data_IF_906790065780
#
_entry.id   IF_906790065780
#
_cell.length_a   1.000
_cell.length_b   1.000
_cell.length_c   1.000
_cell.angle_alpha   90.00
_cell.angle_beta   90.00
_cell.angle_gamma   90.00
#
_symmetry.space_group_name_H-M   'P 1'
#
loop_
_entity.id
_entity.type
_entity.pdbx_description
1 polymer ?
#
# COMPACT_ATOMS: atom_id res chain seq x y z
N UNK A 1 -23.81 -2.35 -31.32
CA UNK A 1 -23.44 -0.91 -31.21
C UNK A 1 -22.13 -0.99 -30.53
N UNK A 2 -20.76 -0.61 -31.22
CA UNK A 2 -19.49 -0.43 -30.67
C UNK A 2 -19.32 0.78 -30.03
N UNK A 3 -18.99 0.75 -28.73
CA UNK A 3 -18.81 1.67 -28.12
C UNK A 3 -17.65 2.98 -28.40
N UNK A 4 -18.40 4.17 -28.16
CA UNK A 4 -17.35 5.57 -28.91
C UNK A 4 -15.55 5.34 -28.45
N UNK A 5 -15.48 4.71 -27.34
CA UNK A 5 -13.92 4.66 -27.14
C UNK A 5 -13.36 3.70 -27.25
N UNK A 6 -13.96 2.31 -27.91
CA UNK A 6 -13.85 1.51 -29.07
C UNK A 6 -12.89 1.89 -30.11
N UNK A 7 -13.94 2.57 -30.74
CA UNK A 7 -14.14 3.26 -32.21
C UNK A 7 -12.57 4.28 -31.86
N UNK A 8 -12.77 4.87 -31.00
CA UNK A 8 -11.61 6.06 -30.63
C UNK A 8 -10.02 5.28 -30.15
N UNK A 9 -10.09 4.33 -29.79
CA UNK A 9 -8.50 3.78 -29.23
C UNK A 9 -8.29 3.08 -30.62
N UNK A 10 -9.43 2.34 -31.53
CA UNK A 10 -8.79 1.30 -33.03
C UNK A 10 -8.22 2.82 -34.00
N UNK A 11 -8.88 3.74 -34.06
CA UNK A 11 -8.03 4.91 -34.56
C UNK A 11 -6.76 5.20 -34.16
N UNK A 12 -5.80 4.90 -32.94
CA UNK A 12 -4.53 4.96 -32.48
C UNK A 12 -4.33 3.91 -31.18
N UNK A 13 -4.21 2.59 -31.61
CA UNK A 13 -4.07 2.00 -30.54
C UNK A 13 -2.92 1.66 -30.01
N UNK A 14 -1.73 2.63 -30.48
CA UNK A 14 -0.21 2.27 -30.29
C UNK A 14 -0.43 3.36 -28.90
N UNK A 15 -1.00 4.63 -28.66
CA UNK A 15 -0.83 5.36 -27.78
C UNK A 15 -2.15 6.40 -27.01
N UNK A 16 -3.42 4.95 -27.38
CA UNK A 16 -4.75 4.87 -26.63
C UNK A 16 -4.59 3.83 -25.87
N UNK A 17 -5.03 4.06 -24.69
CA UNK A 17 -6.13 2.78 -23.77
C UNK A 17 -6.79 3.34 -22.92
N UNK A 18 -7.42 2.26 -22.99
CA UNK A 18 -8.64 2.46 -21.86
C UNK A 18 -8.77 2.62 -19.94
N UNK A 19 -9.42 3.27 -19.80
CA UNK A 19 -9.16 3.24 -17.83
C UNK A 19 -11.10 2.84 -17.83
N UNK A 20 -11.42 1.68 -17.24
CA UNK A 20 -12.60 1.25 -16.78
C UNK A 20 -13.04 1.81 -15.18
N UNK A 21 -13.82 2.63 -15.20
CA UNK A 21 -14.70 2.93 -13.83
C UNK A 21 -15.55 2.01 -13.52
N UNK A 22 -15.90 2.15 -11.94
CA UNK A 22 -16.41 0.98 -11.65
C UNK A 22 -17.94 1.21 -11.87
N UNK A 23 -18.53 2.31 -12.30
CA UNK A 23 -19.80 2.65 -12.65
C UNK A 23 -20.57 2.35 -14.60
N UNK A 24 -19.09 1.40 -15.26
CA UNK A 24 -18.89 1.10 -16.04
C UNK A 24 -18.94 2.55 -16.84
N UNK A 25 -18.56 3.46 -16.67
CA UNK A 25 -17.89 4.54 -18.28
C UNK A 25 -16.51 4.44 -18.25
N UNK A 26 -15.89 4.55 -19.29
CA UNK A 26 -14.39 4.57 -20.12
C UNK A 26 -14.17 6.08 -20.12
N UNK A 27 -13.14 5.65 -19.50
CA UNK A 27 -11.73 6.94 -19.71
C UNK A 27 -11.13 6.22 -21.29
N UNK A 28 -10.68 7.33 -21.90
CA UNK A 28 -9.48 7.01 -22.67
C UNK A 28 -8.06 7.84 -21.99
N UNK A 29 -7.02 7.08 -21.96
CA UNK A 29 -6.00 7.40 -21.25
C UNK A 29 -4.79 7.98 -22.95
N UNK A 30 -4.79 9.02 -23.28
CA UNK A 30 -3.51 9.79 -24.48
C UNK A 30 -2.31 9.31 -24.45
N UNK A 31 -1.19 8.49 -24.24
CA UNK A 31 -0.13 8.25 -24.05
C UNK A 31 0.98 8.83 -25.22
N UNK A 32 0.76 9.41 -26.07
CA UNK A 32 1.09 10.30 -27.57
C UNK A 32 2.35 11.11 -26.80
N UNK A 33 1.85 11.54 -26.00
CA UNK A 33 2.86 12.67 -24.83
C UNK A 33 3.26 11.84 -23.50
N UNK A 34 4.48 12.18 -23.11
CA UNK A 34 5.92 11.45 -22.08
C UNK A 34 4.96 12.11 -21.21
N UNK A 35 4.85 11.49 -19.90
CA UNK A 35 4.41 11.77 -18.60
C UNK A 35 6.01 12.78 -17.65
N UNK A 36 5.89 13.87 -17.57
CA UNK A 36 7.01 14.59 -17.54
C UNK A 36 7.03 14.86 -15.40
N UNK A 37 8.48 14.56 -15.24
CA UNK A 37 8.29 15.01 -13.67
C UNK A 37 9.43 15.94 -13.45
N UNK A 38 8.48 16.86 -12.80
CA UNK A 38 8.93 18.06 -12.59
C UNK A 38 9.42 18.33 -10.91
N UNK A 39 10.63 19.23 -10.68
CA UNK A 39 10.98 19.32 -9.84
C UNK A 39 10.01 19.22 -8.37
N UNK A 40 8.72 20.03 -8.39
CA UNK A 40 7.63 19.73 -7.73
C UNK A 40 6.60 18.54 -7.39
N UNK A 41 7.64 17.56 -7.82
CA UNK A 41 7.71 15.98 -7.54
C UNK A 41 8.29 15.47 -6.37
N UNK A 42 9.46 16.23 -6.51
CA UNK A 42 10.69 16.07 -5.14
C UNK A 42 10.13 15.96 -3.64
N UNK A 43 8.59 16.39 -3.47
CA UNK A 43 8.47 16.96 -1.69
C UNK A 43 7.16 16.41 -2.12
N UNK A 44 6.23 15.50 -1.12
CA UNK A 44 4.85 15.44 -1.21
C UNK A 44 4.26 16.63 -0.45
N UNK A 45 4.19 17.11 -1.88
CA UNK A 45 3.15 18.78 -1.56
C UNK A 45 2.13 18.49 -2.43
N UNK A 46 0.61 18.90 -1.51
CA UNK A 46 -0.65 18.52 -1.99
C UNK A 46 -1.20 19.79 -2.82
N UNK A 47 -2.38 19.99 -3.70
CA UNK A 47 -3.03 20.96 -4.38
C UNK A 47 -3.58 21.31 -2.99
N UNK A 48 -4.40 22.69 -2.58
CA UNK A 48 -5.10 23.08 -1.28
C UNK A 48 -6.43 22.51 -1.78
N UNK A 49 -7.13 21.35 -1.04
CA UNK A 49 -8.22 21.30 -1.42
C UNK A 49 -9.39 21.87 -1.45
N UNK A 50 -9.51 22.85 -0.89
CA UNK A 50 -10.29 24.20 -1.15
C UNK A 50 -9.35 25.80 -0.76
N UNK A 51 -8.92 26.31 -1.86
CA UNK A 51 -8.53 27.45 -2.01
C UNK A 51 -9.87 28.43 -2.44
N UNK A 52 -9.80 29.66 -0.98
CA UNK A 52 -11.01 30.54 -1.34
C UNK A 52 -10.17 31.30 -2.30
N UNK A 53 -9.37 31.62 -3.02
CA UNK A 53 -8.49 32.53 -3.89
C UNK A 53 -8.77 31.68 -5.24
N UNK A 54 -8.79 32.42 -6.41
CA UNK A 54 -9.61 31.84 -7.39
C UNK A 54 -7.95 31.64 -8.47
N UNK A 55 -7.55 30.81 -9.22
CA UNK A 55 -6.76 30.52 -9.82
C UNK A 55 -5.45 30.81 -9.49
N UNK A 56 -5.56 30.65 -8.05
CA UNK A 56 -3.80 30.77 -7.30
C UNK A 56 -2.99 29.64 -7.92
N UNK A 57 -1.67 29.79 -8.47
CA UNK A 57 -0.71 29.28 -8.90
C UNK A 57 -0.14 28.71 -7.79
N UNK A 58 -0.19 27.26 -7.32
CA UNK A 58 0.28 26.32 -6.55
C UNK A 58 1.25 25.58 -6.73
N UNK A 59 2.15 25.59 -5.63
CA UNK A 59 4.24 24.97 -6.21
C UNK A 59 3.43 23.44 -5.38
N UNK A 60 2.42 22.89 -6.54
CA UNK A 60 2.19 21.59 -5.87
C UNK A 60 2.03 20.28 -7.21
N UNK A 61 2.75 19.31 -6.94
CA UNK A 61 2.60 17.90 -7.76
C UNK A 61 1.71 16.77 -7.35
N UNK A 62 1.00 16.77 -6.38
CA UNK A 62 0.05 15.81 -5.80
C UNK A 62 -1.48 15.99 -5.46
N UNK A 63 -2.38 15.51 -5.56
CA UNK A 63 -3.53 15.51 -4.90
C UNK A 63 -4.05 14.31 -3.87
N UNK A 64 -3.81 15.15 -2.50
CA UNK A 64 -3.99 14.40 -1.19
C UNK A 64 -5.86 14.00 -1.43
N UNK A 65 -6.09 12.53 -1.31
CA UNK A 65 -7.09 11.96 -1.26
C UNK A 65 -7.54 11.15 -0.36
N UNK A 66 -8.26 11.68 0.80
CA UNK A 66 -8.67 10.36 2.22
C UNK A 66 -9.29 9.49 1.95
N UNK A 67 -9.10 8.44 2.20
CA UNK A 67 -10.44 7.26 2.29
C UNK A 67 -10.40 7.11 3.37
N UNK A 68 -12.12 7.58 3.57
CA UNK A 68 -12.77 7.05 5.00
C UNK A 68 -12.33 6.01 5.62
N UNK A 69 -12.21 6.42 7.26
CA UNK A 69 -12.08 5.53 8.02
C UNK A 69 -10.77 4.62 8.62
N UNK A 70 -9.96 5.10 7.53
CA UNK A 70 -8.58 3.95 7.43
C UNK A 70 -7.71 4.84 7.44
N UNK A 71 -6.87 5.16 7.90
CA UNK A 71 -5.75 6.47 7.30
C UNK A 71 -4.82 6.05 6.52
N UNK A 72 -5.47 5.40 5.45
CA UNK A 72 -4.98 5.31 4.32
C UNK A 72 -4.82 6.12 3.41
N UNK A 73 -4.32 7.07 3.31
CA UNK A 73 -4.81 8.59 2.12
C UNK A 73 -3.76 8.02 1.33
N UNK A 74 -4.22 8.83 0.10
CA UNK A 74 -3.17 8.25 -1.19
C UNK A 74 -2.75 9.70 -1.95
N UNK A 75 -1.81 9.21 -2.11
CA UNK A 75 -1.16 10.55 -2.78
C UNK A 75 -1.16 9.93 -4.37
N UNK A 76 -2.18 11.21 -5.03
CA UNK A 76 -2.19 10.80 -6.43
C UNK A 76 -1.30 11.81 -7.09
N UNK A 77 -0.65 11.34 -8.00
CA UNK A 77 -0.03 12.01 -9.00
C UNK A 77 -0.56 13.11 -9.78
N UNK A 78 0.24 14.15 -9.95
CA UNK A 78 -0.43 14.98 -11.05
C UNK A 78 0.99 15.23 -12.20
N UNK A 79 0.78 14.37 -13.31
CA UNK A 79 1.72 14.93 -14.21
C UNK A 79 1.26 15.47 -15.42
N UNK A 80 2.50 16.79 -15.45
CA UNK A 80 2.26 16.77 -17.00
C UNK A 80 2.49 16.12 -18.27
N UNK A 81 1.95 16.57 -19.44
CA UNK A 81 1.69 15.09 -20.23
C UNK A 81 0.00 14.09 -20.28
N UNK A 82 -0.10 14.15 -19.17
CA UNK A 82 -1.38 13.04 -18.60
C UNK A 82 -2.76 13.86 -19.33
N UNK A 83 -3.29 13.11 -20.12
CA UNK A 83 -4.28 13.55 -21.56
C UNK A 83 -5.39 12.62 -21.14
N UNK A 84 -6.54 12.58 -21.05
CA UNK A 84 -7.91 11.91 -20.60
C UNK A 84 -8.90 12.60 -21.70
N UNK A 85 -9.63 11.31 -22.74
CA UNK A 85 -10.69 11.82 -23.00
C UNK A 85 -11.42 10.75 -22.58
N UNK A 86 -12.92 11.58 -22.39
CA UNK A 86 -13.85 10.72 -21.66
C UNK A 86 -15.22 11.51 -22.12
N UNK A 87 -16.62 10.86 -21.71
CA UNK A 87 -17.98 11.56 -22.24
C UNK A 87 -18.63 11.45 -20.90
N UNK A 88 -19.28 12.48 -20.94
CA UNK A 88 -20.41 13.24 -19.69
C UNK A 88 -21.52 13.77 -19.65
N UNK A 89 -22.55 13.27 -19.69
CA UNK A 89 -23.66 13.68 -20.01
C UNK A 89 -23.78 14.17 -21.25
N UNK A 90 -23.83 12.82 -21.97
CA UNK A 90 -23.41 12.86 -23.35
C UNK A 90 -22.53 14.15 -24.15
N UNK A 91 -21.73 14.28 -23.69
CA UNK A 91 -20.98 15.41 -24.36
C UNK A 91 -19.43 14.75 -24.19
N UNK A 92 -18.31 15.25 -25.20
CA UNK A 92 -17.41 14.53 -24.99
C UNK A 92 -16.26 15.41 -24.85
N UNK A 93 -15.40 15.52 -23.45
CA UNK A 93 -14.52 16.56 -23.14
C UNK A 93 -12.61 15.89 -23.29
N UNK A 94 -11.88 16.49 -23.38
CA UNK A 94 -10.53 16.16 -23.07
C UNK A 94 -9.91 17.14 -22.03
N UNK A 95 -9.27 16.48 -21.16
CA UNK A 95 -8.47 16.97 -19.68
C UNK A 95 -7.21 16.80 -19.89
N UNK A 96 -6.41 18.33 -19.54
CA UNK A 96 -4.66 17.92 -20.24
C UNK A 96 -4.29 18.45 -18.59
N UNK A 97 -3.21 17.43 -17.99
CA UNK A 97 -2.27 18.26 -17.16
C UNK A 97 -1.10 18.91 -18.34
N UNK A 98 -1.11 20.02 -17.65
CA UNK A 98 0.12 21.01 -18.54
C UNK A 98 1.08 21.49 -17.68
N UNK A 99 2.38 22.24 -17.78
CA UNK A 99 3.38 22.53 -17.34
C UNK A 99 3.28 24.45 -17.48
N UNK A 100 3.69 25.29 -16.82
CA UNK A 100 3.88 26.78 -17.05
C UNK A 100 4.80 27.04 -16.31
N UNK A 101 6.03 27.09 -16.92
CA UNK A 101 7.40 26.80 -16.21
C UNK A 101 7.39 26.03 -15.15
N UNK A 102 7.18 26.34 -13.88
CA UNK A 102 7.23 25.68 -12.54
C UNK A 102 5.53 25.04 -12.13
N UNK A 103 4.63 25.46 -12.66
CA UNK A 103 3.32 25.41 -11.88
C UNK A 103 2.55 24.63 -13.19
N UNK A 104 1.46 23.35 -12.36
CA UNK A 104 1.14 22.50 -13.32
C UNK A 104 -0.46 23.29 -13.50
N UNK A 105 -0.53 23.14 -14.86
CA UNK A 105 -1.68 23.75 -15.88
C UNK A 105 -2.96 22.55 -15.91
N UNK A 106 -4.22 23.37 -15.73
CA UNK A 106 -5.39 22.24 -15.83
C UNK A 106 -5.48 22.84 -17.15
N UNK A 107 -5.93 22.28 -18.20
CA UNK A 107 -6.85 22.53 -19.53
C UNK A 107 -7.85 21.79 -19.61
N UNK A 108 -9.15 21.82 -20.59
CA UNK A 108 -10.07 21.62 -20.45
C UNK A 108 -10.12 21.56 -22.01
N UNK A 109 -10.99 20.78 -22.84
CA UNK A 109 -11.69 21.19 -24.01
C UNK A 109 -13.12 20.73 -24.04
N UNK A 110 -13.88 21.60 -24.36
CA UNK A 110 -15.13 20.67 -24.86
C UNK A 110 -15.89 20.48 -26.51
N UNK A 111 -16.14 19.10 -26.48
CA UNK A 111 -16.48 19.01 -27.88
C UNK A 111 -18.12 18.68 -28.02
N UNK A 112 -19.06 18.78 -27.51
CA UNK A 112 -20.35 18.62 -27.68
C UNK A 112 -20.50 17.35 -28.11
N UNK A 113 -20.74 17.17 -29.07
CA UNK A 113 -21.19 15.74 -29.09
C UNK A 113 -20.39 14.89 -30.77
N UNK A 114 -19.12 15.29 -30.97
CA UNK A 114 -18.23 14.83 -31.78
C UNK A 114 -17.02 14.07 -31.27
N UNK A 115 -17.25 12.65 -31.43
CA UNK A 115 -17.08 11.17 -30.45
C UNK A 115 -15.28 11.31 -31.35
N UNK A 116 -15.15 12.05 -32.12
CA UNK A 116 -13.82 12.38 -32.57
C UNK A 116 -12.32 12.82 -32.29
N UNK A 117 -13.22 13.88 -31.44
CA UNK A 117 -12.27 14.68 -30.34
C UNK A 117 -11.45 15.96 -31.62
N UNK A 118 -11.65 16.43 -32.71
CA UNK A 118 -11.34 16.92 -33.93
C UNK A 118 -11.99 18.85 -33.69
N UNK A 119 -13.35 18.90 -33.61
CA UNK A 119 -13.29 20.20 -33.18
C UNK A 119 -13.57 20.87 -31.80
N UNK A 120 -13.05 21.29 -31.37
CA UNK A 120 -12.75 22.21 -29.85
C UNK A 120 -14.14 22.71 -30.04
N UNK A 121 -15.17 23.81 -29.38
CA UNK A 121 -16.39 24.04 -29.46
C UNK A 121 -15.90 25.19 -28.49
N UNK A 122 -15.48 24.99 -26.96
CA UNK A 122 -14.83 25.39 -25.96
C UNK A 122 -13.70 25.12 -25.33
N UNK A 123 -13.09 25.87 -24.50
CA UNK A 123 -11.64 25.24 -23.92
C UNK A 123 -11.45 26.59 -22.86
N UNK A 124 -10.66 25.81 -21.80
CA UNK A 124 -9.86 26.71 -20.72
C UNK A 124 -8.98 26.19 -20.38
N UNK A 125 -8.16 27.19 -19.52
CA UNK A 125 -7.18 26.39 -18.81
C UNK A 125 -7.48 27.20 -17.24
N UNK A 126 -6.80 26.43 -16.13
CA UNK A 126 -6.88 27.10 -14.61
C UNK A 126 -5.28 26.45 -14.04
N UNK A 127 -5.04 26.83 -12.36
CA UNK A 127 -4.28 26.10 -12.03
C UNK A 127 -5.01 25.62 -10.48
N UNK A 128 -5.95 25.57 -10.88
CA UNK A 128 -7.09 25.16 -9.53
C UNK A 128 -7.87 23.62 -10.02
N UNK A 129 -7.05 23.01 -10.11
CA UNK A 129 -7.85 21.37 -10.42
C UNK A 129 -9.16 21.26 -11.20
N UNK A 130 -8.96 21.94 -12.22
CA UNK A 130 -10.10 22.38 -13.16
C UNK A 130 -11.30 22.91 -12.97
N UNK A 131 -11.07 24.23 -11.83
CA UNK A 131 -12.09 24.76 -11.48
C UNK A 131 -12.70 25.76 -12.77
N UNK A 132 -12.20 26.17 -13.77
CA UNK A 132 -12.30 26.65 -14.58
C UNK A 132 -13.47 25.94 -15.57
N UNK A 133 -13.32 24.73 -15.69
CA UNK A 133 -14.58 23.79 -16.25
C UNK A 133 -15.55 23.32 -15.57
N UNK A 134 -15.81 23.26 -13.99
CA UNK A 134 -16.86 23.44 -12.98
C UNK A 134 -17.54 24.92 -13.01
N UNK A 135 -16.95 25.69 -13.48
CA UNK A 135 -17.43 27.35 -13.19
C UNK A 135 -18.28 27.21 -14.96
N UNK A 136 -17.62 26.77 -15.94
CA UNK A 136 -18.62 26.68 -17.53
C UNK A 136 -19.29 25.71 -17.62
N UNK A 137 -19.47 24.53 -16.68
CA UNK A 137 -20.49 23.35 -16.44
C UNK A 137 -20.63 22.90 -15.25
N UNK A 138 -21.64 23.43 -14.64
CA UNK A 138 -21.61 23.04 -13.40
C UNK A 138 -22.80 22.22 -13.03
N UNK A 139 -23.08 21.38 -14.00
CA UNK A 139 -23.54 20.02 -14.07
C UNK A 139 -22.16 19.11 -13.30
N UNK A 140 -21.35 18.78 -13.89
CA UNK A 140 -20.23 18.26 -13.55
C UNK A 140 -19.88 18.52 -12.38
N UNK A 141 -20.02 19.45 -11.51
CA UNK A 141 -19.27 19.27 -10.01
C UNK A 141 -20.29 18.22 -9.15
N UNK A 142 -21.03 17.49 -9.95
CA UNK A 142 -20.93 16.10 -9.16
C UNK A 142 -20.06 14.88 -9.08
N UNK A 143 -18.87 15.25 -10.75
CA UNK A 143 -17.75 14.75 -10.68
C UNK A 143 -16.44 15.20 -9.82
N UNK A 144 -16.10 13.87 -9.21
CA UNK A 144 -14.86 14.68 -8.47
C UNK A 144 -13.83 14.31 -9.33
N UNK A 145 -12.55 15.33 -9.10
CA UNK A 145 -11.28 15.32 -10.04
C UNK A 145 -10.63 14.34 -10.04
N UNK A 146 -10.69 13.76 -8.96
CA UNK A 146 -9.81 12.32 -9.18
C UNK A 146 -10.53 11.17 -10.19
N UNK A 147 -12.19 11.29 -10.29
CA UNK A 147 -12.95 10.78 -10.89
C UNK A 147 -12.87 10.66 -12.18
N UNK A 148 -12.63 12.12 -12.77
CA UNK A 148 -12.51 12.89 -14.10
C UNK A 148 -11.26 11.79 -14.89
N UNK A 149 -10.05 12.75 -13.74
CA UNK A 149 -9.29 12.23 -14.33
C UNK A 149 -8.61 10.42 -14.43
N UNK A 150 -9.70 9.43 -13.63
CA UNK A 150 -9.20 8.29 -13.90
C UNK A 150 -8.59 7.15 -12.68
N UNK A 151 -8.04 8.63 -11.83
CA UNK A 151 -7.14 8.29 -10.46
C UNK A 151 -7.67 7.44 -9.40
N UNK A 152 -9.24 6.86 -9.93
CA UNK A 152 -9.56 5.41 -9.03
C UNK A 152 -9.32 3.93 -9.49
N UNK A 153 -8.77 4.17 -10.21
CA UNK A 153 -8.21 2.86 -10.84
C UNK A 153 -6.73 2.72 -10.38
N UNK A 154 -6.58 1.97 -9.89
CA UNK A 154 -5.22 1.60 -9.26
C UNK A 154 -4.06 0.88 -10.21
N UNK A 155 -4.07 0.36 -11.32
CA UNK A 155 -3.21 0.20 -12.72
C UNK A 155 -2.91 2.07 -13.06
N UNK A 156 -3.81 2.60 -13.56
CA UNK A 156 -3.42 4.31 -13.43
C UNK A 156 -2.16 4.76 -12.52
N UNK A 157 -3.27 4.83 -11.16
CA UNK A 157 -1.91 5.35 -10.22
C UNK A 157 -0.67 4.64 -9.89
N UNK A 158 -0.72 3.59 -10.26
CA UNK A 158 0.44 2.63 -10.19
C UNK A 158 1.42 3.16 -11.36
N UNK A 159 1.04 3.60 -12.46
CA UNK A 159 1.47 4.09 -13.41
C UNK A 159 2.19 5.10 -13.50
N UNK A 160 1.49 6.30 -12.91
CA UNK A 160 2.18 7.54 -12.41
C UNK A 160 2.87 7.49 -10.88
N UNK A 161 2.99 6.74 -10.05
CA UNK A 161 4.05 6.34 -8.62
C UNK A 161 4.91 6.11 -9.45
N UNK A 162 4.99 4.79 -10.82
CA UNK A 162 6.45 4.45 -10.98
C UNK A 162 7.30 5.47 -11.80
N UNK A 163 6.66 6.16 -12.68
CA UNK A 163 6.89 7.30 -13.44
C UNK A 163 8.37 8.16 -12.58
N UNK A 164 7.42 8.34 -11.12
CA UNK A 164 7.51 9.47 -9.85
C UNK A 164 9.08 8.62 -9.65
N UNK A 165 8.76 7.30 -9.23
CA UNK A 165 9.91 6.91 -8.53
C UNK A 165 11.23 6.37 -9.19
N UNK A 166 11.10 6.32 -10.52
CA UNK A 166 12.34 6.22 -11.70
C UNK A 166 13.40 7.35 -10.93
N UNK A 167 12.72 8.25 -10.81
CA UNK A 167 13.41 9.97 -11.16
C UNK A 167 13.89 10.32 -9.49
N UNK A 168 12.83 9.51 -8.45
CA UNK A 168 12.86 9.76 -6.93
C UNK A 168 12.59 9.02 -6.32
N UNK A 169 13.72 8.20 -6.39
CA UNK A 169 13.21 6.82 -5.55
C UNK A 169 13.37 7.20 -4.17
N UNK A 170 12.30 6.43 -3.13
CA UNK A 170 12.02 6.40 -1.66
C UNK A 170 11.02 7.36 -1.93
N UNK A 171 10.51 8.22 -2.69
CA UNK A 171 9.44 9.41 -2.43
C UNK A 171 8.52 8.24 -1.39
N UNK A 172 7.84 7.14 -1.81
CA UNK A 172 6.95 6.55 -1.74
C UNK A 172 7.44 5.45 -0.22
N UNK A 173 8.46 5.24 -0.20
CA UNK A 173 8.93 3.84 0.66
C UNK A 173 8.75 4.51 2.00
N UNK A 174 8.62 5.57 2.67
CA UNK A 174 8.30 6.22 4.63
C UNK A 174 6.67 5.89 3.68
N UNK A 175 5.61 5.51 3.13
CA UNK A 175 4.37 5.36 3.01
C UNK A 175 4.13 3.63 3.37
N UNK A 176 5.24 2.70 3.05
CA UNK A 176 5.20 1.43 3.02
C UNK A 176 5.19 0.87 4.23
N UNK A 177 6.15 1.12 5.02
CA UNK A 177 6.28 0.65 6.74
C UNK A 177 4.90 1.75 7.91
N UNK A 178 4.44 2.73 7.08
CA UNK A 178 3.38 2.82 7.58
C UNK A 178 1.99 2.68 7.23
N UNK A 179 1.88 1.83 6.04
CA UNK A 179 0.82 0.82 5.87
C UNK A 179 0.90 -0.12 6.20
N UNK A 180 2.32 -0.64 6.65
CA UNK A 180 2.50 -2.49 7.42
C UNK A 180 1.75 -2.39 8.58
N UNK A 181 2.45 -0.84 8.97
CA UNK A 181 2.08 -0.57 10.51
C UNK A 181 0.48 -0.48 10.72
N UNK A 182 -0.10 0.20 9.74
CA UNK A 182 -1.44 0.37 10.01
C UNK A 182 -2.08 -1.24 9.51
N UNK A 183 -2.08 -1.84 8.98
CA UNK A 183 -2.37 -3.10 8.24
C UNK A 183 -2.48 -3.87 9.98
N UNK A 184 -1.22 -4.38 10.21
CA UNK A 184 -0.93 -4.45 11.19
C UNK A 184 -1.57 -4.14 12.94
N UNK A 185 -2.00 -3.28 12.93
CA UNK A 185 -2.61 -2.35 13.87
C UNK A 185 -4.14 -2.60 14.14
N UNK A 186 -4.95 -2.83 12.42
CA UNK A 186 -6.26 -3.30 12.26
C UNK A 186 -5.86 -4.97 12.04
N UNK A 187 -5.27 -5.12 12.38
CA UNK A 187 -5.30 -7.19 12.45
C UNK A 187 -5.18 -7.42 13.59
N UNK A 188 -4.17 -6.45 14.76
CA UNK A 188 -4.90 -6.55 16.18
C UNK A 188 -6.01 -6.10 16.71
N UNK A 189 -6.48 -5.24 16.08
CA UNK A 189 -7.95 -4.53 16.94
C UNK A 189 -8.88 -5.69 16.55
N UNK A 190 -8.93 -6.06 15.28
CA UNK A 190 -10.32 -7.42 14.60
C UNK A 190 -9.44 -8.43 15.90
N UNK A 191 -8.65 -9.16 16.30
CA UNK A 191 -8.23 -10.14 16.95
C UNK A 191 -8.40 -9.63 18.81
N UNK A 192 -8.24 -8.11 19.07
CA UNK A 192 -8.47 -8.10 20.02
C UNK A 192 -10.52 -7.95 20.10
N UNK A 193 -10.72 -7.85 19.21
CA UNK A 193 -12.77 -7.53 18.88
C UNK A 193 -12.90 -8.67 19.36
N UNK A 194 -12.62 -10.01 18.70
CA UNK A 194 -13.11 -11.71 18.54
C UNK A 194 -12.46 -12.03 19.94
N UNK A 195 -11.19 -11.57 20.82
CA UNK A 195 -11.40 -12.13 21.80
C UNK A 195 -12.17 -11.32 22.89
N UNK A 196 -12.56 -10.27 22.95
CA UNK A 196 -13.33 -9.63 23.76
C UNK A 196 -14.46 -10.45 23.67
N UNK A 197 -15.32 -10.74 22.77
CA UNK A 197 -16.77 -11.36 22.58
C UNK A 197 -16.65 -12.36 23.07
N UNK A 198 -15.60 -13.38 22.78
CA UNK A 198 -15.29 -14.74 23.16
C UNK A 198 -15.53 -14.70 24.83
N UNK A 199 -14.63 -13.74 25.40
CA UNK A 199 -14.60 -13.43 27.00
C UNK A 199 -15.96 -13.34 27.62
N UNK A 200 -16.77 -12.58 26.94
CA UNK A 200 -18.29 -12.43 27.15
C UNK A 200 -19.54 -13.87 27.31
N UNK A 201 -19.31 -14.28 26.22
CA UNK A 201 -19.88 -15.46 25.89
C UNK A 201 -19.50 -16.50 27.14
N UNK A 202 -18.54 -16.40 26.99
CA UNK A 202 -18.05 -17.33 28.33
C UNK A 202 -18.41 -17.00 29.79
N UNK A 203 -18.75 -15.74 30.11
CA UNK A 203 -19.51 -15.33 31.28
C UNK A 203 -20.64 -15.59 31.37
N UNK A 204 -21.74 -15.86 29.95
CA UNK A 204 -22.98 -16.01 30.41
C UNK A 204 -23.35 -17.64 30.71
N UNK A 205 -22.14 -18.22 30.03
CA UNK A 205 -22.68 -19.70 30.08
C UNK A 205 -21.94 -20.56 31.75
N UNK A 206 -21.18 -19.62 32.56
CA UNK A 206 -21.02 -20.09 34.24
C UNK A 206 -21.21 -19.73 35.32
N UNK A 207 -22.29 -20.23 35.91
CA UNK A 207 -23.07 -19.53 36.88
C UNK A 207 -22.27 -19.18 38.45
N UNK A 208 -20.70 -18.87 37.89
CA UNK A 208 -20.05 -18.57 39.42
C UNK A 208 -18.89 -17.47 39.67
N UNK A 209 -19.34 -16.98 40.58
CA UNK A 209 -19.22 -15.65 41.58
C UNK A 209 -17.57 -15.10 41.17
N UNK A 210 -16.55 -15.65 40.91
CA UNK A 210 -15.27 -15.79 40.52
C UNK A 210 -14.52 -16.24 39.47
N UNK A 211 -14.11 -15.97 38.06
CA UNK A 211 -13.42 -17.10 37.22
C UNK A 211 -12.14 -16.23 37.19
N UNK A 212 -10.99 -16.89 37.03
CA UNK A 212 -9.89 -16.50 35.99
C UNK A 212 -9.36 -17.42 35.10
N UNK A 213 -9.55 -16.65 34.24
CA UNK A 213 -9.39 -17.46 32.65
C UNK A 213 -7.89 -16.74 32.20
N UNK A 214 -7.00 -16.97 31.88
CA UNK A 214 -5.86 -16.72 31.51
C UNK A 214 -4.96 -15.69 32.46
N UNK A 215 -5.21 -15.74 33.45
CA UNK A 215 -4.81 -15.24 34.73
C UNK A 215 -5.18 -13.43 34.45
N UNK A 216 -6.58 -13.00 34.25
CA UNK A 216 -7.35 -12.42 34.32
C UNK A 216 -8.36 -12.46 35.86
N UNK A 217 -8.71 -11.62 36.30
CA UNK A 217 -9.71 -11.91 37.51
C UNK A 217 -10.50 -11.16 37.47
N UNK A 218 -11.72 -11.77 37.10
CA UNK A 218 -13.14 -11.25 36.74
C UNK A 218 -13.76 -10.74 38.06
N UNK A 219 -13.40 -10.13 38.87
CA UNK A 219 -14.65 -9.97 40.04
C UNK A 219 -15.43 -8.84 39.86
N UNK A 220 -17.19 -9.43 40.15
CA UNK A 220 -18.42 -8.69 40.38
C UNK A 220 -17.73 -8.01 41.51
N UNK A 221 -17.92 -6.25 41.19
CA UNK A 221 -17.81 -5.47 42.51
C UNK A 221 -17.27 -4.34 43.47
N UNK A 222 -15.51 -4.62 42.64
CA UNK A 222 -14.83 -3.76 42.99
C UNK A 222 -14.12 -3.36 41.65
N UNK A 223 -13.98 -1.87 41.25
CA UNK A 223 -12.85 -1.46 40.07
C UNK A 223 -12.33 -2.32 38.88
N UNK A 224 -13.49 -2.27 38.49
CA UNK A 224 -13.10 -2.91 37.05
C UNK A 224 -12.33 -2.29 36.31
N UNK A 225 -11.27 -3.09 35.29
CA UNK A 225 -10.57 -2.57 34.42
C UNK A 225 -11.30 -1.90 33.17
N UNK A 226 -12.02 -0.64 33.13
CA UNK A 226 -12.94 -0.03 32.70
C UNK A 226 -13.42 -0.82 31.23
N UNK A 227 -12.50 -1.24 30.44
CA UNK A 227 -13.07 -1.78 28.92
C UNK A 227 -12.77 -3.05 29.08
N UNK A 228 -13.54 -3.85 27.97
CA UNK A 228 -13.31 -5.08 27.31
C UNK A 228 -12.00 -4.88 26.47
N UNK A 229 -12.08 -4.10 26.19
CA UNK A 229 -10.41 -4.13 25.52
C UNK A 229 -9.35 -3.52 26.23
N UNK A 230 -8.91 -3.54 26.99
CA UNK A 230 -8.36 -3.65 27.98
C UNK A 230 -8.04 -4.95 28.58
N UNK A 231 -9.29 -5.54 29.11
CA UNK A 231 -8.90 -6.95 29.36
C UNK A 231 -8.42 -8.24 28.42
N UNK A 232 -8.84 -8.11 26.97
CA UNK A 232 -8.37 -8.62 25.93
C UNK A 232 -7.05 -7.97 25.52
N UNK A 233 -6.66 -7.31 25.83
CA UNK A 233 -5.13 -6.73 25.48
C UNK A 233 -4.23 -7.33 26.19
N UNK A 234 -4.35 -7.97 27.70
CA UNK A 234 -4.15 -8.80 28.71
C UNK A 234 -3.97 -9.91 28.72
N UNK A 235 -4.79 -10.61 28.16
CA UNK A 235 -5.01 -11.22 27.71
C UNK A 235 -4.18 -12.15 26.53
N UNK A 236 -4.06 -11.09 25.49
CA UNK A 236 -3.31 -11.27 23.86
C UNK A 236 -1.35 -11.04 24.95
N UNK A 237 -1.07 -10.08 25.91
CA UNK A 237 0.11 -10.08 26.08
C UNK A 237 0.38 -11.36 26.94
N UNK A 238 0.00 -11.85 27.81
CA UNK A 238 -0.30 -13.30 28.49
C UNK A 238 0.27 -14.08 27.70
N UNK A 239 -0.53 -14.28 26.54
CA UNK A 239 -0.37 -15.39 25.33
C UNK A 239 0.93 -15.34 24.83
N UNK A 240 1.81 -13.63 24.26
CA UNK A 240 2.71 -13.47 23.82
C UNK A 240 3.65 -13.79 24.81
N UNK A 241 3.95 -13.53 26.08
CA UNK A 241 4.73 -13.58 26.94
C UNK A 241 5.02 -15.25 27.33
N UNK A 242 3.96 -16.25 27.00
CA UNK A 242 3.86 -17.73 27.41
C UNK A 242 4.52 -18.09 25.88
N UNK A 243 4.47 -17.65 25.06
CA UNK A 243 5.19 -18.02 23.48
C UNK A 243 6.58 -17.88 23.50
N UNK A 244 6.87 -16.52 24.13
CA UNK A 244 8.29 -16.35 24.20
C UNK A 244 8.88 -16.80 25.31
N UNK A 245 8.38 -17.27 26.48
CA UNK A 245 8.96 -18.13 26.73
C UNK A 245 9.41 -19.95 26.67
N UNK A 246 8.18 -20.53 25.97
CA UNK A 246 8.07 -21.52 24.89
C UNK A 246 9.40 -21.36 24.53
N UNK A 247 9.45 -20.30 23.74
CA UNK A 247 10.60 -20.42 22.29
C UNK A 247 11.60 -20.35 23.16
N UNK A 248 12.18 -19.61 24.13
CA UNK A 248 13.31 -19.76 25.07
C UNK A 248 13.46 -21.29 25.77
N UNK A 249 12.65 -22.03 25.85
CA UNK A 249 12.80 -23.63 26.46
C UNK A 249 13.17 -24.32 25.14
N UNK A 250 12.63 -24.20 24.02
CA UNK A 250 13.64 -24.53 23.44
C UNK A 250 14.71 -24.12 22.83
N UNK A 251 15.20 -23.07 22.76
CA UNK A 251 16.73 -22.24 22.49
C UNK A 251 17.40 -23.20 23.56
N UNK A 252 17.15 -23.60 24.57
CA UNK A 252 17.67 -23.80 25.75
C UNK A 252 18.11 -25.56 25.81
N UNK A 253 17.25 -26.03 24.87
CA UNK A 253 17.38 -27.50 24.82
C UNK A 253 18.50 -27.39 23.44
N UNK A 254 17.93 -26.51 22.39
CA UNK A 254 18.86 -26.53 21.15
C UNK A 254 20.68 -26.20 21.57
N UNK A 255 20.43 -25.24 22.64
CA UNK A 255 22.12 -24.84 23.22
C UNK A 255 22.75 -26.05 23.92
N UNK A 256 21.58 -26.82 24.39
CA UNK A 256 22.75 -28.17 25.51
C UNK A 256 22.80 -29.06 24.42
N UNK A 257 21.85 -29.64 23.09
CA UNK A 257 22.23 -30.36 22.18
C UNK A 257 23.85 -29.99 21.35
N UNK A 258 23.44 -28.59 21.11
CA UNK A 258 24.94 -27.75 20.43
C UNK A 258 26.37 -28.10 21.04
N UNK A 259 26.01 -28.25 22.59
CA UNK A 259 27.18 -28.19 23.46
C UNK A 259 27.67 -29.83 23.70
N UNK A 260 26.80 -30.24 23.79
CA UNK A 260 26.62 -32.01 23.74
C UNK A 260 27.47 -32.50 22.18
N UNK A 261 26.86 -31.66 21.11
CA UNK A 261 27.70 -32.45 19.57
C UNK A 261 28.80 -31.80 19.59
N UNK A 262 29.72 -30.35 20.51
CA UNK A 262 30.53 -30.18 20.60
C UNK A 262 31.54 -30.28 21.44
N UNK A 263 31.41 -31.11 22.44
CA UNK A 263 32.31 -31.95 23.44
C UNK A 263 32.30 -33.56 22.41
N UNK A 264 31.43 -34.07 21.94
CA UNK A 264 31.57 -35.19 21.23
C UNK A 264 32.46 -34.92 19.96
N UNK A 265 32.71 -34.08 19.02
CA UNK A 265 33.23 -33.46 18.63
C UNK A 265 35.09 -33.32 18.74
N UNK A 266 34.94 -32.77 19.78
CA UNK A 266 36.10 -32.47 20.59
C UNK A 266 36.66 -34.01 21.09
N UNK A 267 36.07 -34.43 21.65
CA UNK A 267 36.18 -36.29 22.51
C UNK A 267 37.01 -37.20 21.27
N UNK A 268 36.50 -36.68 19.49
CA UNK A 268 36.52 -37.51 18.46
C UNK A 268 37.89 -36.82 18.40
N UNK A 269 38.15 -35.83 18.12
CA UNK A 269 39.60 -34.98 17.44
C UNK A 269 40.60 -35.59 18.69
N UNK A 270 40.33 -35.35 19.80
CA UNK A 270 41.49 -36.34 21.08
C UNK A 270 41.68 -37.68 20.84
N UNK A 271 40.61 -38.73 20.60
CA UNK A 271 40.91 -39.71 19.62
C UNK A 271 41.42 -40.67 18.37
N UNK A 272 41.82 -39.32 17.96
CA UNK A 272 42.48 -39.31 16.65
C UNK A 272 44.00 -39.38 16.91
N UNK A 273 44.35 -39.02 17.85
CA UNK A 273 45.86 -38.90 17.78
C UNK A 273 46.71 -40.20 18.72
N UNK A 274 45.86 -41.22 19.24
CA UNK A 274 46.47 -42.35 19.50
C UNK A 274 46.67 -43.55 18.85
N UNK A 275 46.71 -43.53 17.46
CA UNK A 275 47.22 -44.11 16.61
C UNK A 275 48.67 -44.14 16.13
N UNK A 276 49.56 -43.95 16.87
CA UNK A 276 51.13 -43.93 16.68
C UNK A 276 51.32 -45.79 16.45
N UNK A 277 50.90 -46.47 15.69
CA UNK A 277 51.36 -47.61 14.64
C UNK A 277 52.71 -48.10 15.33
N UNK A 278 53.01 -48.56 16.38
CA UNK A 278 54.21 -49.82 16.49
C UNK A 278 54.21 -50.40 15.49
N UNK A 279 55.38 -49.61 14.72
CA UNK A 279 55.88 -51.30 13.95
C UNK A 279 57.15 -51.36 14.41
N UNK A 280 57.06 -52.71 15.56
CA UNK A 280 58.86 -53.43 15.63
C UNK A 280 58.28 -54.75 15.37
N UNK A 281 58.81 -55.58 14.35
CA UNK A 281 59.59 -56.94 14.57
C UNK A 281 58.32 -58.19 14.18
N UNK A 282 58.30 -58.88 13.59
CA UNK A 282 59.45 -59.48 13.11
C UNK A 282 59.51 -60.57 12.25
N UNK A 283 60.72 -60.78 10.99
CA UNK A 283 60.83 -62.01 10.50
C UNK A 283 59.61 -62.86 9.53
N UNK A 284 59.94 -62.79 8.25
CA UNK A 284 60.49 -64.31 7.71
C UNK A 284 61.45 -63.93 6.78
N UNK A 285 62.36 -64.89 6.36
CA UNK A 285 63.63 -65.20 5.61
C UNK A 285 63.10 -66.22 4.19
N UNK A 286 63.54 -65.46 3.11
CA UNK A 286 63.61 -66.97 2.67
C UNK A 286 64.56 -66.42 1.41
N UNK A 287 65.77 -66.82 0.89
CA UNK A 287 66.80 -66.66 -0.10
C UNK A 287 65.81 -68.05 -0.93
N UNK A 288 66.32 -68.22 -1.66
CA UNK A 288 66.87 -68.79 -3.07
C UNK A 288 67.17 -68.56 -4.64
N UNK A 289 68.61 -68.35 -5.28
CA UNK A 289 68.86 -68.53 -6.47
C UNK A 289 68.36 -67.32 -7.49
#
# INVERSE_FOLDING_TARGET
MIQWYQEFIAADIVHRSTILCDNGTALVLDTSFSLQVLELHQKLVAFPARSKKENLKVYAGYYYRQKSKTNNAEWILLLPGYTIYTKLNNHYFQLKINTNTHFLVFWWAYYKNDKTFTHIINSGQDFSLFKSLYTNYPELKNYSFPWLLGFFDSNNVAILQSTVNEIYPNLFSINSDLKIAYKNEQTLKRSLKRKAIELEQNKENENSNLQIKNRVIIINGRKTLSSQYKQALIVKYNEKVEQIYNKNRVISRLEKKLTQLQTKLNSIDSSTDLVQFEDKNNNDTLELK
#
